data_IF_465917213220
#
_entry.id   IF_465917213220
#
_cell.length_a   1.000
_cell.length_b   1.000
_cell.length_c   1.000
_cell.angle_alpha   90.00
_cell.angle_beta   90.00
_cell.angle_gamma   90.00
#
_symmetry.space_group_name_H-M   'P 1'
#
loop_
_entity.id
_entity.type
_entity.pdbx_description
1 polymer ?
#
# COMPACT_ATOMS: atom_id res chain seq x y z
N UNK A 1 -1.72 20.49 -9.02
CA UNK A 1 -1.14 19.53 -8.70
C UNK A 1 -1.51 18.40 -7.48
N UNK A 2 -2.27 18.69 -6.73
CA UNK A 2 -2.83 17.86 -5.46
C UNK A 2 -4.65 17.51 -5.96
N UNK A 3 -4.95 18.36 -6.93
CA UNK A 3 -6.44 18.07 -7.21
C UNK A 3 -6.53 16.52 -8.30
N UNK A 4 -5.28 16.56 -9.07
CA UNK A 4 -5.62 15.26 -9.45
C UNK A 4 -5.38 13.85 -8.49
N UNK A 5 -4.46 13.85 -7.65
CA UNK A 5 -4.42 12.42 -7.10
C UNK A 5 -5.49 12.23 -5.80
N UNK A 6 -6.02 13.70 -5.53
CA UNK A 6 -7.07 13.48 -4.40
C UNK A 6 -8.32 12.93 -5.21
N UNK A 7 -8.94 13.58 -6.76
CA UNK A 7 -9.99 13.35 -7.06
C UNK A 7 -9.45 11.82 -7.42
N UNK A 8 -8.00 11.31 -7.87
CA UNK A 8 -8.08 9.95 -8.15
C UNK A 8 -8.40 8.87 -7.48
N UNK A 9 -7.60 9.52 -5.81
CA UNK A 9 -8.35 8.88 -4.79
C UNK A 9 -10.18 8.85 -4.28
N UNK A 10 -10.45 9.89 -4.54
CA UNK A 10 -11.89 9.64 -4.10
C UNK A 10 -12.61 8.95 -5.24
N UNK A 11 -12.30 8.99 -6.37
CA UNK A 11 -12.85 7.82 -7.60
C UNK A 11 -12.81 6.32 -7.10
N UNK A 12 -11.13 6.32 -6.77
CA UNK A 12 -11.19 4.95 -6.07
C UNK A 12 -11.54 4.48 -4.99
N UNK A 13 -12.12 5.34 -4.38
CA UNK A 13 -12.59 4.71 -2.66
C UNK A 13 -13.27 3.87 -2.58
N UNK A 14 -12.83 2.37 -1.87
CA UNK A 14 -13.73 1.81 -1.36
C UNK A 14 -15.21 2.08 -0.96
N UNK A 15 -15.83 2.59 -1.42
CA UNK A 15 -17.10 3.20 -1.38
C UNK A 15 -17.12 4.83 -1.83
N UNK A 16 -18.02 5.74 -1.57
CA UNK A 16 -18.26 7.18 -1.31
C UNK A 16 -17.06 7.84 -0.51
N UNK A 17 -16.67 7.17 0.60
CA UNK A 17 -15.84 7.50 1.78
C UNK A 17 -14.14 6.91 1.64
N UNK A 18 -13.29 7.19 1.90
CA UNK A 18 -12.06 6.72 1.49
C UNK A 18 -11.84 5.93 3.65
N UNK A 19 -11.38 4.51 2.64
CA UNK A 19 -11.06 3.71 4.15
C UNK A 19 -9.94 3.80 4.75
N UNK A 20 -9.34 4.35 5.85
CA UNK A 20 -8.25 5.04 6.47
C UNK A 20 -7.98 4.44 7.99
N UNK A 21 -8.93 3.99 8.00
CA UNK A 21 -9.11 3.14 9.71
C UNK A 21 -9.18 2.04 9.84
N UNK A 22 -9.52 1.34 11.22
CA UNK A 22 -9.38 0.21 11.30
C UNK A 22 -11.06 0.15 11.66
N UNK A 23 -11.84 1.26 12.39
CA UNK A 23 -13.27 1.38 11.97
C UNK A 23 -13.98 1.61 10.51
N UNK A 24 -13.13 2.35 9.99
CA UNK A 24 -13.71 2.40 8.42
C UNK A 24 -13.70 1.22 7.60
N UNK A 25 -12.45 0.22 8.07
CA UNK A 25 -12.25 -0.82 7.50
C UNK A 25 -13.41 -1.80 7.86
N UNK A 26 -13.35 -1.77 9.50
CA UNK A 26 -14.81 -2.62 10.13
C UNK A 26 -16.36 -2.39 9.12
N UNK A 27 -16.31 -1.20 9.16
CA UNK A 27 -17.84 -0.09 8.70
C UNK A 27 -17.94 -1.00 6.82
N UNK A 28 -16.54 -1.05 5.80
CA UNK A 28 -16.57 -1.12 4.80
C UNK A 28 -16.96 -2.74 4.55
N UNK A 29 -16.42 -3.49 5.45
CA UNK A 29 -16.62 -4.88 5.27
C UNK A 29 -17.75 -5.52 5.57
N UNK A 30 -18.52 -4.91 6.38
CA UNK A 30 -19.99 -5.16 7.01
C UNK A 30 -20.87 -4.87 5.55
N UNK A 31 -20.80 -3.97 4.59
CA UNK A 31 -21.15 -3.50 3.50
C UNK A 31 -20.90 -4.34 2.72
N UNK A 32 -20.00 -4.94 2.03
CA UNK A 32 -19.40 -5.53 1.06
C UNK A 32 -19.79 -7.21 1.16
N UNK A 33 -20.78 -7.58 0.58
CA UNK A 33 -20.69 -8.97 0.39
C UNK A 33 -19.70 -10.21 -0.76
N UNK A 34 -19.23 -10.99 0.17
CA UNK A 34 -18.19 -11.47 -0.30
C UNK A 34 -16.57 -10.88 -0.27
N UNK A 35 -16.80 -9.90 0.11
CA UNK A 35 -14.95 -9.64 0.96
C UNK A 35 -14.34 -10.39 1.67
N UNK A 36 -13.59 -11.02 2.66
CA UNK A 36 -13.28 -11.83 3.37
C UNK A 36 -12.07 -10.96 3.93
N UNK A 37 -11.38 -10.66 5.07
CA UNK A 37 -10.62 -9.87 5.23
C UNK A 37 -10.32 -11.07 6.41
N UNK A 38 -9.14 -11.44 7.42
CA UNK A 38 -8.31 -12.53 8.49
C UNK A 38 -7.94 -11.39 8.97
N UNK A 39 -8.08 -11.27 10.04
CA UNK A 39 -7.10 -10.50 11.02
C UNK A 39 -6.20 -11.37 11.85
N UNK A 40 -6.24 -12.74 11.36
CA UNK A 40 -5.30 -13.78 12.13
C UNK A 40 -4.06 -14.01 10.96
N UNK A 41 -2.96 -13.05 11.21
CA UNK A 41 -1.71 -13.12 10.55
C UNK A 41 -0.70 -14.48 11.27
N UNK A 42 0.15 -14.91 10.63
CA UNK A 42 1.06 -15.76 11.60
C UNK A 42 1.92 -14.66 12.40
N UNK A 43 2.35 -15.93 13.61
CA UNK A 43 3.43 -15.00 14.16
C UNK A 43 4.98 -14.73 13.89
N UNK A 44 5.12 -13.58 13.85
CA UNK A 44 6.58 -13.51 13.39
C UNK A 44 6.97 -13.96 14.12
N UNK A 45 8.35 -14.57 13.63
CA UNK A 45 9.27 -15.20 14.30
C UNK A 45 10.26 -14.71 15.13
N UNK A 46 10.12 -15.16 16.43
CA UNK A 46 10.91 -14.73 17.97
C UNK A 46 12.34 -13.93 17.35
N UNK A 47 13.46 -14.82 16.50
CA UNK A 47 14.92 -14.41 15.88
C UNK A 47 14.76 -13.28 15.28
N UNK A 48 13.58 -13.00 14.49
CA UNK A 48 13.05 -11.65 13.59
C UNK A 48 12.74 -10.26 14.42
N UNK A 49 11.90 -11.44 15.67
CA UNK A 49 11.35 -9.86 16.27
C UNK A 49 12.64 -9.14 17.07
N UNK A 50 12.99 -9.84 17.70
CA UNK A 50 14.49 -9.76 18.68
C UNK A 50 15.38 -8.57 17.46
N UNK A 51 15.71 -8.95 16.14
CA UNK A 51 16.75 -8.20 15.41
C UNK A 51 15.56 -7.18 15.12
N UNK A 52 14.06 -6.78 14.93
CA UNK A 52 13.53 -5.73 14.74
C UNK A 52 13.44 -5.03 15.95
N UNK A 53 14.10 -5.05 17.11
CA UNK A 53 13.86 -4.26 18.62
C UNK A 53 15.38 -3.72 18.11
N UNK A 54 15.81 -3.98 17.24
CA UNK A 54 17.80 -3.20 17.24
C UNK A 54 17.54 -2.46 16.30
N UNK A 55 16.42 -1.96 15.26
CA UNK A 55 16.11 -1.29 14.07
C UNK A 55 15.32 0.07 14.87
N UNK A 56 15.57 1.11 14.52
CA UNK A 56 14.88 2.20 14.78
C UNK A 56 13.56 2.42 14.92
N UNK A 57 12.85 1.47 13.78
CA UNK A 57 11.46 1.31 12.84
C UNK A 57 10.70 0.31 13.80
N UNK A 58 11.23 -0.36 14.35
CA UNK A 58 10.78 -1.33 14.97
C UNK A 58 10.04 -1.04 16.46
N UNK A 59 8.78 -1.60 17.03
CA UNK A 59 7.82 -1.63 18.04
C UNK A 59 8.58 -1.69 19.18
N UNK A 60 9.51 -2.88 19.23
CA UNK A 60 10.16 -2.62 20.72
C UNK A 60 11.85 -2.33 20.10
N UNK A 61 11.92 -1.06 19.61
CA UNK A 61 12.86 -0.30 19.48
C UNK A 61 13.42 0.63 20.78
N UNK A 62 14.62 0.63 21.21
CA UNK A 62 14.60 1.42 22.68
C UNK A 62 15.62 2.79 22.34
N UNK A 63 16.45 2.65 20.97
CA UNK A 63 17.32 3.89 21.12
C UNK A 63 17.19 4.75 20.97
N UNK A 64 18.12 5.52 20.54
CA UNK A 64 17.55 7.31 20.39
C UNK A 64 16.94 7.49 18.94
N UNK A 65 16.00 8.13 19.04
CA UNK A 65 14.91 8.45 17.38
C UNK A 65 15.82 9.80 17.20
N UNK A 66 16.17 9.73 15.62
CA UNK A 66 17.08 10.71 14.84
C UNK A 66 15.08 11.87 14.79
N UNK A 67 15.01 13.27 15.14
CA UNK A 67 13.63 13.66 14.80
C UNK A 67 13.34 13.79 13.15
N UNK A 68 14.16 13.05 11.93
CA UNK A 68 13.52 12.39 10.73
C UNK A 68 12.64 11.64 11.00
N UNK A 69 13.06 10.55 12.03
CA UNK A 69 12.16 9.31 12.35
C UNK A 69 10.72 9.72 12.17
N UNK A 70 10.72 11.11 13.31
CA UNK A 70 9.35 11.02 14.14
C UNK A 70 8.14 11.31 12.79
N UNK A 71 8.11 11.07 11.91
CA UNK A 71 6.82 11.77 10.10
C UNK A 71 7.02 10.41 9.99
N UNK A 72 7.92 9.64 10.36
CA UNK A 72 7.62 7.98 9.41
C UNK A 72 7.20 6.75 10.87
N UNK A 73 7.52 6.91 11.78
CA UNK A 73 7.00 6.52 13.06
C UNK A 73 5.38 6.61 13.28
N UNK A 74 4.68 7.73 12.62
CA UNK A 74 3.46 8.28 12.66
C UNK A 74 2.89 7.66 11.46
N UNK A 75 3.61 7.23 10.73
CA UNK A 75 2.91 6.51 9.45
C UNK A 75 3.00 5.14 10.15
N UNK A 76 3.95 4.61 10.81
CA UNK A 76 3.98 3.17 11.30
C UNK A 76 2.75 2.98 12.08
N UNK A 77 2.26 3.74 13.03
CA UNK A 77 1.12 3.90 13.91
C UNK A 77 -0.22 3.46 13.58
N UNK A 78 -0.20 4.72 12.42
CA UNK A 78 -1.28 4.16 11.32
C UNK A 78 -1.39 3.38 10.87
N UNK A 79 -0.71 2.91 10.08
CA UNK A 79 -0.98 1.27 9.83
C UNK A 79 -1.09 -0.02 10.94
N UNK A 80 -0.33 0.14 11.83
CA UNK A 80 -0.54 -0.97 13.28
C UNK A 80 -1.62 -0.68 13.85
N UNK A 81 -2.81 0.98 13.98
CA UNK A 81 -3.78 1.16 14.29
C UNK A 81 -4.82 0.38 13.49
N UNK A 82 -4.53 0.19 12.26
CA UNK A 82 -5.26 -1.00 11.24
C UNK A 82 -5.00 -2.53 11.41
N UNK A 83 -4.05 -3.23 11.74
CA UNK A 83 -3.86 -4.02 11.66
C UNK A 83 -2.13 -4.88 11.68
N UNK A 84 -1.87 -5.53 12.03
CA UNK A 84 -0.75 -6.18 12.40
C UNK A 84 0.12 -5.90 13.35
N UNK A 85 1.26 -6.06 13.33
CA UNK A 85 2.41 -6.41 14.27
C UNK A 85 3.62 -5.35 14.05
N UNK A 86 3.96 -5.61 12.87
CA UNK A 86 4.85 -4.56 12.78
C UNK A 86 5.11 -3.70 11.31
N UNK A 87 5.73 -2.79 11.15
CA UNK A 87 6.10 -1.92 9.89
C UNK A 87 7.57 -1.82 9.03
N UNK A 88 8.28 -2.43 8.40
CA UNK A 88 9.82 -2.19 8.16
C UNK A 88 9.44 -0.84 7.06
N UNK A 89 10.36 0.18 7.28
CA UNK A 89 9.86 1.48 7.25
C UNK A 89 11.59 2.19 6.59
N UNK A 90 11.53 2.82 5.17
CA UNK A 90 12.50 3.29 5.15
C UNK A 90 12.95 4.35 5.74
N UNK A 91 14.28 4.78 6.13
CA UNK A 91 14.61 5.99 6.66
C UNK A 91 13.83 7.03 6.20
N UNK A 92 13.22 7.43 5.07
CA UNK A 92 12.55 8.58 4.61
C UNK A 92 11.70 7.73 3.34
N UNK A 93 10.44 7.93 3.56
CA UNK A 93 9.69 7.95 2.03
C UNK A 93 9.34 9.34 1.20
N UNK A 94 9.40 9.04 0.14
CA UNK A 94 9.09 10.51 -0.63
C UNK A 94 7.76 10.57 -0.94
N UNK A 95 6.79 9.83 -0.65
CA UNK A 95 5.16 9.66 -0.32
C UNK A 95 4.71 10.01 0.44
N UNK A 96 5.45 10.04 1.81
CA UNK A 96 5.02 10.26 2.99
C UNK A 96 3.15 11.39 3.39
N UNK A 97 3.88 12.27 3.01
CA UNK A 97 2.97 13.67 2.91
C UNK A 97 1.21 12.83 2.27
N UNK A 98 1.58 12.40 0.86
CA UNK A 98 0.73 12.00 0.43
C UNK A 98 0.23 10.88 0.87
N UNK A 99 0.76 9.64 1.77
CA UNK A 99 0.45 8.60 2.15
C UNK A 99 -0.47 9.02 3.36
N UNK A 100 -0.19 9.92 4.18
CA UNK A 100 -0.33 10.70 5.63
C UNK A 100 -1.81 11.57 4.95
N UNK A 101 -2.31 12.08 3.90
CA UNK A 101 -3.31 13.24 3.50
C UNK A 101 -4.25 12.45 2.97
N UNK A 102 -3.90 11.55 2.00
CA UNK A 102 -4.70 10.76 0.75
C UNK A 102 -5.08 9.14 1.09
N UNK A 103 -3.81 8.83 1.62
CA UNK A 103 -3.40 7.09 1.57
C UNK A 103 -4.90 6.42 2.26
N UNK A 104 -5.19 5.64 1.31
CA UNK A 104 -6.69 4.78 1.97
C UNK A 104 -6.23 3.36 1.77
N UNK A 105 -7.09 2.51 2.45
CA UNK A 105 -6.99 0.88 2.73
C UNK A 105 -7.55 0.36 1.16
N UNK A 106 -6.62 -0.80 0.83
CA UNK A 106 -7.66 -1.36 -0.67
C UNK A 106 -7.26 -3.07 -0.14
N UNK A 107 -8.73 -3.41 -0.04
CA UNK A 107 -8.94 -4.96 0.47
C UNK A 107 -9.20 -5.28 -0.38
N UNK A 108 -8.59 -6.92 -0.92
CA UNK A 108 -8.71 -7.83 -2.13
C UNK A 108 -10.31 -8.31 -2.09
N UNK A 109 -11.00 -7.51 -2.80
CA UNK A 109 -12.06 -7.97 -3.18
C UNK A 109 -12.23 -8.92 -3.93
N UNK A 110 -12.43 -10.18 -3.92
CA UNK A 110 -11.94 -11.24 -5.51
C UNK A 110 -11.02 -11.13 -6.04
N UNK A 111 -9.92 -12.28 -5.57
CA UNK A 111 -8.53 -12.73 -5.71
C UNK A 111 -8.10 -11.36 -6.23
N UNK A 112 -6.72 -10.85 -5.93
CA UNK A 112 -5.67 -10.36 -6.74
C UNK A 112 -5.17 -10.54 -7.76
N UNK A 113 -5.40 -9.85 -9.00
CA UNK A 113 -4.90 -10.26 -10.33
C UNK A 113 -3.22 -10.27 -10.33
N UNK A 114 -2.49 -11.07 -10.84
CA UNK A 114 -1.84 -11.76 -10.83
C UNK A 114 -1.11 -11.32 -12.00
N UNK A 115 0.18 -10.32 -11.77
CA UNK A 115 0.83 -10.07 -13.53
C UNK A 115 2.76 -10.25 -13.30
N UNK A 116 3.03 -11.59 -12.64
CA UNK A 116 4.13 -11.86 -12.38
C UNK A 116 5.35 -10.88 -12.87
N UNK A 117 6.39 -10.37 -11.85
CA UNK A 117 7.53 -9.82 -12.44
C UNK A 117 8.47 -10.57 -11.66
N UNK A 118 9.90 -9.11 -11.33
CA UNK A 118 10.68 -9.81 -10.45
C UNK A 118 10.41 -10.20 -9.17
N UNK A 119 11.47 -11.01 -8.87
CA UNK A 119 11.15 -10.72 -7.30
C UNK A 119 11.59 -9.90 -6.20
N UNK A 120 10.58 -9.43 -5.26
CA UNK A 120 11.61 -7.90 -4.61
C UNK A 120 11.61 -6.90 -5.57
N UNK A 121 11.10 -6.84 -6.42
CA UNK A 121 10.83 -5.55 -7.41
C UNK A 121 9.86 -5.29 -7.47
N UNK A 122 8.85 -4.79 -6.50
CA UNK A 122 7.56 -4.67 -6.65
C UNK A 122 7.41 -3.28 -7.71
N UNK A 123 8.17 -2.15 -6.57
CA UNK A 123 7.90 -0.64 -7.94
C UNK A 123 8.73 -0.78 -9.25
N UNK A 124 9.67 -1.25 -9.49
CA UNK A 124 10.17 -1.96 -11.19
C UNK A 124 9.21 -2.28 -11.68
N UNK A 125 8.64 -3.96 -11.15
CA UNK A 125 7.87 -4.12 -11.97
C UNK A 125 6.36 -3.49 -12.15
N UNK A 126 5.93 -2.90 -11.64
CA UNK A 126 4.86 -1.69 -11.19
C UNK A 126 4.78 -0.88 -12.03
N UNK A 127 6.07 -0.01 -11.97
CA UNK A 127 6.12 0.97 -13.35
C UNK A 127 6.26 0.34 -14.49
N UNK A 128 6.84 -0.40 -15.26
CA UNK A 128 6.94 -1.48 -16.18
C UNK A 128 5.58 -1.94 -16.56
N UNK A 129 4.79 -2.14 -15.55
CA UNK A 129 3.26 -2.65 -16.22
C UNK A 129 2.81 -1.43 -16.58
N UNK A 130 2.58 -0.53 -15.74
CA UNK A 130 1.93 0.47 -15.91
C UNK A 130 2.12 1.21 -17.49
N UNK A 131 3.23 1.62 -17.52
CA UNK A 131 4.39 1.95 -19.16
C UNK A 131 3.58 1.19 -19.99
N UNK A 132 3.63 0.26 -20.23
CA UNK A 132 3.09 -0.93 -21.21
C UNK A 132 2.22 -0.62 -21.16
N UNK A 133 1.04 0.04 -20.57
CA UNK A 133 -0.48 -0.51 -20.28
C UNK A 133 -1.42 0.91 -20.59
N UNK A 134 -0.43 2.08 -20.21
CA UNK A 134 -0.99 3.29 -19.84
C UNK A 134 -2.02 4.16 -21.17
N UNK A 135 -1.60 3.61 -22.43
CA UNK A 135 -2.78 4.35 -23.66
C UNK A 135 -3.73 3.51 -23.94
N UNK A 136 -4.07 1.82 -23.34
CA UNK A 136 -5.04 1.16 -23.50
C UNK A 136 -6.44 1.88 -22.73
N UNK A 137 -7.31 2.28 -23.35
CA UNK A 137 -8.69 2.34 -23.00
C UNK A 137 -9.14 1.42 -22.09
N UNK A 138 -8.82 0.02 -21.75
CA UNK A 138 -9.34 -0.87 -21.05
C UNK A 138 -8.31 -1.16 -20.06
N UNK A 139 -7.21 -0.56 -20.25
CA UNK A 139 -5.67 -1.01 -19.32
C UNK A 139 -5.49 -0.79 -17.68
N UNK A 140 -4.01 -0.72 -17.87
CA UNK A 140 -3.83 -0.32 -15.85
C UNK A 140 -4.33 1.39 -15.99
N UNK A 141 -4.91 1.50 -15.04
CA UNK A 141 -5.40 2.73 -15.01
C UNK A 141 -4.41 3.90 -14.07
N UNK A 142 -3.92 3.05 -13.09
CA UNK A 142 -2.52 3.79 -12.46
C UNK A 142 -1.84 2.90 -12.06
N UNK A 143 -1.22 3.03 -10.96
CA UNK A 143 -0.09 2.89 -10.13
C UNK A 143 -0.17 3.52 -8.95
N UNK A 144 -0.26 2.66 -8.00
CA UNK A 144 -0.15 2.41 -6.34
C UNK A 144 1.73 2.53 -5.92
N UNK A 145 1.56 3.60 -4.49
CA UNK A 145 2.72 3.19 -3.70
C UNK A 145 1.78 3.29 -2.44
N UNK A 146 2.72 2.74 -1.27
CA UNK A 146 2.62 2.64 -0.21
C UNK A 146 2.92 1.60 0.79
N UNK A 147 2.10 1.04 1.67
CA UNK A 147 2.82 -0.19 2.46
C UNK A 147 1.81 -1.33 2.15
N UNK A 148 2.06 -2.75 2.12
CA UNK A 148 0.99 -3.71 1.78
C UNK A 148 1.57 -4.95 2.92
N UNK A 149 0.45 -5.51 3.95
CA UNK A 149 0.51 -6.14 4.93
C UNK A 149 0.57 -7.92 4.61
N UNK A 150 1.91 -8.46 5.07
CA UNK A 150 1.39 -9.74 4.65
C UNK A 150 1.04 -10.69 5.34
N UNK A 151 0.97 -11.96 5.32
CA UNK A 151 0.33 -13.04 6.30
C UNK A 151 1.17 -13.43 7.57
N UNK A 152 2.63 -12.77 7.75
CA UNK A 152 3.30 -12.34 8.73
C UNK A 152 2.77 -11.42 9.88
N UNK A 153 1.72 -10.26 9.36
CA UNK A 153 1.80 -9.45 10.01
C UNK A 153 2.06 -8.00 9.94
N UNK A 154 3.63 -8.05 8.75
CA UNK A 154 4.36 -7.17 8.63
C UNK A 154 4.22 -6.35 8.07
N UNK A 155 3.79 -4.42 7.94
CA UNK A 155 3.79 -4.12 6.75
C UNK A 155 5.37 -3.88 6.01
N UNK A 156 5.10 -3.50 5.03
CA UNK A 156 6.06 -3.38 3.61
C UNK A 156 5.99 -2.57 3.01
N UNK A 157 6.97 -1.60 2.70
CA UNK A 157 6.99 -0.65 1.37
C UNK A 157 6.46 -1.45 -0.21
N UNK A 158 5.51 -0.99 -0.68
CA UNK A 158 5.33 -1.94 -1.89
C UNK A 158 4.55 -0.89 -3.17
N UNK A 159 4.29 -1.66 -4.01
CA UNK A 159 4.11 -0.91 -5.20
C UNK A 159 2.94 -1.98 -6.49
N UNK A 160 1.76 -1.31 -6.79
CA UNK A 160 0.91 -2.11 -7.12
C UNK A 160 0.01 -1.20 -8.58
N UNK A 161 0.01 -2.24 -9.61
CA UNK A 161 -1.05 -1.54 -10.33
C UNK A 161 -2.48 -1.68 -10.39
N UNK A 162 -3.51 -0.39 -10.55
CA UNK A 162 -4.64 -0.30 -10.45
C UNK A 162 -5.43 -0.89 -11.82
N UNK A 163 -6.26 -1.48 -12.02
CA UNK A 163 -6.83 -1.95 -13.08
C UNK A 163 -8.86 -1.51 -13.18
N UNK A 164 -8.60 -0.50 -13.85
CA UNK A 164 -10.31 0.28 -14.11
C UNK A 164 -10.99 -1.31 -14.51
N UNK A 165 -12.39 -1.62 -13.91
CA UNK A 165 -13.43 -2.45 -14.44
C UNK A 165 -14.00 -1.50 -15.06
N UNK A 166 -15.66 -1.76 -15.62
CA UNK A 166 -16.84 -1.03 -15.37
C UNK A 166 -17.26 -0.43 -13.98
N UNK A 167 -17.28 -1.06 -13.45
CA UNK A 167 -17.93 -0.49 -12.12
C UNK A 167 -17.27 -0.65 -10.52
N UNK A 168 -15.72 -1.36 -10.70
CA UNK A 168 -15.06 -1.26 -10.07
C UNK A 168 -13.86 -0.92 -10.29
N UNK A 169 -12.28 -1.24 -8.93
CA UNK A 169 -10.94 -1.28 -9.35
C UNK A 169 -10.10 -2.33 -8.81
N UNK A 170 -9.71 -3.07 -8.90
CA UNK A 170 -8.87 -4.62 -8.73
C UNK A 170 -7.28 -4.39 -8.58
N UNK A 171 -6.90 -4.33 -8.02
CA UNK A 171 -5.43 -4.28 -7.66
C UNK A 171 -4.37 -5.36 -8.69
N UNK A 172 -3.56 -5.33 -9.48
CA UNK A 172 -2.71 -6.17 -9.93
C UNK A 172 -1.60 -6.13 -9.47
N UNK A 173 -1.17 -7.37 -8.87
CA UNK A 173 0.18 -7.56 -8.42
C UNK A 173 1.17 -7.86 -9.01
N UNK A 174 2.42 -7.93 -8.53
CA UNK A 174 3.69 -7.92 -9.77
C UNK A 174 4.36 -8.83 -9.16
N UNK A 175 4.09 -9.44 -7.56
CA UNK A 175 5.21 -10.02 -6.47
C UNK A 175 4.74 -11.38 -6.24
N UNK A 176 3.70 -10.89 -5.01
CA UNK A 176 2.58 -11.66 -4.05
C UNK A 176 1.41 -11.34 -3.55
N UNK A 177 0.66 -11.98 -3.90
CA UNK A 177 -0.80 -11.37 -2.88
C UNK A 177 -0.39 -10.88 -1.73
N UNK A 178 -0.60 -10.15 -0.58
CA UNK A 178 -1.01 -9.33 0.60
C UNK A 178 -2.06 -9.24 0.96
N UNK A 179 -2.45 -8.90 2.25
CA UNK A 179 -3.32 -9.37 2.78
C UNK A 179 -4.28 -7.71 3.20
N UNK A 180 -3.32 -6.52 3.13
CA UNK A 180 -4.22 -5.38 2.92
C UNK A 180 -3.12 -4.70 2.27
N UNK A 181 -3.72 -3.74 1.24
CA UNK A 181 -2.65 -2.33 0.82
C UNK A 181 -2.95 -1.34 1.35
N UNK A 182 -2.09 -0.10 1.80
CA UNK A 182 -2.48 0.89 2.58
C UNK A 182 -1.64 1.98 1.40
N UNK A 183 -2.20 2.36 0.43
CA UNK A 183 -1.85 3.57 0.00
C UNK A 183 -2.33 4.84 -1.31
N UNK A 184 -1.96 5.77 -1.79
CA UNK A 184 -2.14 6.25 -2.59
C UNK A 184 -1.78 6.04 -4.69
N UNK A 185 -2.68 5.81 -5.45
CA UNK A 185 -2.84 5.52 -6.73
C UNK A 185 -2.78 6.77 -7.42
N UNK A 186 -1.29 7.08 -8.26
CA UNK A 186 -1.28 8.23 -8.98
C UNK A 186 -1.80 7.51 -10.38
N UNK A 187 -1.93 8.77 -10.97
CA UNK A 187 -2.65 8.62 -12.67
C UNK A 187 -1.60 9.69 -13.71
N UNK A 188 -1.83 10.02 -14.76
CA UNK A 188 -1.21 10.92 -15.58
C UNK A 188 0.70 10.85 -15.53
N UNK A 189 0.55 12.03 -15.06
CA UNK A 189 1.70 13.10 -14.58
C UNK A 189 2.56 12.77 -13.28
N UNK A 190 1.56 12.24 -12.34
CA UNK A 190 2.15 11.48 -11.07
C UNK A 190 2.18 10.22 -11.41
N UNK A 191 1.91 8.95 -12.01
CA UNK A 191 2.35 8.21 -12.32
C UNK A 191 3.40 7.88 -13.18
N UNK A 192 3.93 8.89 -14.12
CA UNK A 192 5.26 9.34 -15.15
C UNK A 192 6.61 9.57 -13.96
N UNK A 193 5.85 10.24 -12.99
CA UNK A 193 7.43 10.74 -12.55
C UNK A 193 7.31 10.06 -11.27
N UNK A 194 6.50 8.76 -11.13
CA UNK A 194 6.80 7.80 -10.36
C UNK A 194 7.78 6.79 -11.02
N UNK A 195 7.14 6.36 -12.19
CA UNK A 195 8.10 5.94 -12.32
C UNK A 195 9.39 6.02 -13.11
N UNK A 196 9.73 6.93 -13.54
CA UNK A 196 10.93 7.80 -13.88
C UNK A 196 11.81 8.02 -12.62
N UNK A 197 11.22 7.68 -11.38
CA UNK A 197 11.55 7.70 -9.97
C UNK A 197 12.48 5.98 -9.46
N UNK A 198 11.68 5.37 -10.23
CA UNK A 198 12.09 3.82 -9.95
C UNK A 198 12.55 2.99 -10.93
N UNK A 199 12.84 3.69 -12.39
CA UNK A 199 13.01 2.60 -13.03
C UNK A 199 14.45 3.56 -13.79
N UNK A 200 14.91 4.78 -13.38
CA UNK A 200 16.61 5.10 -13.27
C UNK A 200 17.52 4.65 -12.53
#
# INVERSE_FOLDING_TARGET
>A
MHDTLREAMMQMGMGKTPVRSKKDLVAFLKKSKGVQYHENCRLIKEDWKRWMNGVWWGTGYTGELEPRAVPMLKLRDTLLAIGGEEACLPIQDPDLDHLMEYGQIWVVQKKVRMKRGEASRCHQNSAYLWQANRYYNAGIFGVATGYAMSDDGVWRQHSWCVLKKPRSYQIVETTTPRELYFGVCMLGSDAERFCESVCM
#
